data_IF_626964989443
#
_entry.id   IF_626964989443
#
_cell.length_a   1.000
_cell.length_b   1.000
_cell.length_c   1.000
_cell.angle_alpha   90.00
_cell.angle_beta   90.00
_cell.angle_gamma   90.00
#
_symmetry.space_group_name_H-M   'P 1'
#
loop_
_entity.id
_entity.type
_entity.pdbx_description
1 polymer ?
#
# COMPACT_ATOMS: atom_id res chain seq x y z
N UNK A 1 -6.05 9.75 -6.36
CA UNK A 1 -6.46 8.02 -6.89
C UNK A 1 -4.82 7.24 -6.92
N UNK A 2 -4.75 6.19 -6.04
CA UNK A 2 -3.75 5.08 -6.09
C UNK A 2 -3.02 4.75 -7.23
N UNK A 3 -1.50 5.46 -7.58
CA UNK A 3 -1.30 5.41 -9.20
C UNK A 3 0.22 4.41 -8.80
N UNK A 4 0.83 3.95 -7.80
CA UNK A 4 1.69 2.65 -7.57
C UNK A 4 2.13 2.81 -6.15
N UNK A 5 3.05 2.09 -6.38
CA UNK A 5 3.63 1.05 -4.81
C UNK A 5 4.69 2.62 -4.49
N UNK A 6 5.07 2.39 -3.11
CA UNK A 6 6.25 2.96 -2.25
C UNK A 6 6.76 2.13 -1.60
N UNK A 7 7.92 1.86 -1.14
CA UNK A 7 8.27 1.59 0.10
C UNK A 7 9.35 2.66 0.74
N UNK A 8 9.33 2.88 2.10
CA UNK A 8 9.86 3.54 2.73
C UNK A 8 11.48 3.04 3.34
N UNK A 9 12.18 3.32 3.07
CA UNK A 9 13.91 3.03 3.68
C UNK A 9 14.33 4.49 4.55
N UNK A 10 14.05 4.50 5.85
CA UNK A 10 14.60 5.68 5.93
C UNK A 10 13.65 6.89 5.62
N UNK A 11 14.78 7.85 5.08
CA UNK A 11 14.52 9.15 4.70
C UNK A 11 14.51 8.96 2.86
N UNK A 12 14.64 7.75 2.30
CA UNK A 12 14.49 7.67 1.16
C UNK A 12 12.87 6.98 0.76
N UNK A 13 11.89 7.46 -0.25
CA UNK A 13 10.72 6.66 -0.67
C UNK A 13 10.83 6.60 -2.09
N UNK A 14 11.19 4.54 -2.08
CA UNK A 14 10.98 4.36 -3.41
C UNK A 14 9.50 4.55 -4.21
N UNK A 15 9.36 5.19 -4.94
CA UNK A 15 7.68 5.15 -5.58
C UNK A 15 7.69 4.46 -7.00
N UNK A 16 7.40 3.27 -7.39
CA UNK A 16 7.39 3.11 -9.01
C UNK A 16 5.42 3.35 -9.29
N UNK A 17 5.51 3.59 -10.47
CA UNK A 17 3.88 3.68 -11.47
C UNK A 17 3.33 2.11 -10.98
N UNK A 18 2.28 2.15 -11.41
CA UNK A 18 1.30 0.73 -12.03
C UNK A 18 2.34 0.03 -13.55
N UNK A 19 2.88 -1.13 -12.86
CA UNK A 19 2.29 -2.42 -12.61
C UNK A 19 3.06 -2.78 -11.56
N UNK A 20 3.96 -2.29 -11.43
CA UNK A 20 5.48 -2.21 -10.35
C UNK A 20 4.68 -3.03 -8.97
N UNK A 21 5.40 -3.72 -8.31
CA UNK A 21 5.28 -4.22 -6.89
C UNK A 21 6.01 -4.18 -6.13
N UNK A 22 5.57 -3.96 -4.55
CA UNK A 22 6.72 -3.51 -3.78
C UNK A 22 8.13 -4.62 -3.62
N UNK A 23 8.14 -5.42 -4.38
CA UNK A 23 9.67 -6.39 -4.35
C UNK A 23 10.42 -5.60 -5.67
N UNK A 24 9.57 -4.48 -6.42
CA UNK A 24 10.69 -3.69 -7.47
C UNK A 24 10.99 -2.86 -6.94
N UNK A 25 10.49 -1.98 -6.08
CA UNK A 25 11.02 -0.97 -4.72
C UNK A 25 11.93 -1.56 -3.97
N UNK A 26 11.68 -2.88 -3.26
CA UNK A 26 12.61 -3.48 -2.73
C UNK A 26 13.87 -3.48 -3.66
N UNK A 27 14.23 -4.58 -4.39
CA UNK A 27 14.99 -4.20 -5.30
C UNK A 27 15.58 -3.29 -6.18
N UNK A 28 15.41 -2.01 -5.94
CA UNK A 28 15.82 -0.98 -5.93
C UNK A 28 16.21 -0.36 -5.29
N UNK A 29 15.99 -0.34 -3.81
CA UNK A 29 16.79 0.14 -2.24
C UNK A 29 18.03 -0.75 -2.17
N UNK A 30 17.96 -1.81 -2.36
CA UNK A 30 19.06 -3.16 -2.39
C UNK A 30 20.10 -2.46 -3.61
N UNK A 31 19.66 -2.15 -4.22
CA UNK A 31 20.71 -2.23 -6.02
C UNK A 31 21.48 -0.62 -4.92
N UNK A 32 20.81 0.18 -4.37
CA UNK A 32 21.35 1.57 -4.02
C UNK A 32 22.57 0.99 -2.58
N UNK A 33 22.35 -0.16 -2.39
CA UNK A 33 22.82 -0.60 -1.09
C UNK A 33 22.45 -0.12 0.69
N UNK A 34 21.14 -0.09 0.13
CA UNK A 34 20.12 -0.04 1.38
C UNK A 34 20.04 -1.28 2.06
N UNK A 35 20.45 -1.57 2.89
CA UNK A 35 20.39 -3.48 3.72
C UNK A 35 18.61 -2.80 5.18
N UNK A 36 18.22 -3.63 5.05
CA UNK A 36 17.23 -3.72 6.03
C UNK A 36 18.37 -3.70 7.13
N UNK A 37 17.95 -2.64 8.29
CA UNK A 37 18.57 -3.51 9.55
C UNK A 37 17.28 -3.51 10.33
N UNK A 38 17.80 -3.79 12.20
CA UNK A 38 17.02 -3.48 13.61
C UNK A 38 16.40 -2.01 13.45
N UNK A 39 17.26 -0.67 12.93
CA UNK A 39 16.81 0.36 13.59
C UNK A 39 16.04 0.52 12.15
N UNK A 40 16.09 0.62 10.83
CA UNK A 40 14.89 1.14 9.37
C UNK A 40 13.89 0.42 9.27
N UNK A 41 14.10 -1.25 9.78
CA UNK A 41 12.63 -1.90 9.01
C UNK A 41 12.24 -1.79 8.11
N UNK A 42 12.51 -1.37 7.31
CA UNK A 42 11.63 -1.05 5.94
C UNK A 42 11.21 -2.19 5.01
N UNK A 43 11.84 -3.13 5.33
CA UNK A 43 11.36 -4.70 4.64
C UNK A 43 10.18 -5.12 5.45
N UNK A 44 9.27 -4.64 6.19
CA UNK A 44 8.69 -4.58 6.85
C UNK A 44 7.13 -4.48 6.60
N UNK A 45 6.31 -4.53 6.60
CA UNK A 45 4.88 -4.70 5.97
C UNK A 45 4.37 -2.87 6.38
N UNK A 46 4.66 -2.25 7.03
CA UNK A 46 4.30 -1.23 8.05
C UNK A 46 5.09 -0.17 7.09
N UNK A 47 6.26 0.00 6.38
CA UNK A 47 7.15 0.87 5.49
C UNK A 47 6.70 0.57 4.19
N UNK A 48 6.02 -0.13 4.08
CA UNK A 48 5.15 -0.91 1.97
C UNK A 48 3.55 -0.26 1.95
N UNK A 49 4.25 0.59 1.10
CA UNK A 49 2.55 1.37 1.12
C UNK A 49 2.07 1.63 -0.52
N UNK A 50 1.59 2.95 -0.56
CA UNK A 50 1.27 3.40 -1.93
C UNK A 50 2.02 4.94 -2.44
N UNK A 51 1.62 5.27 -3.53
CA UNK A 51 1.54 6.83 -3.58
C UNK A 51 0.28 7.04 -4.54
N UNK A 52 -0.46 8.16 -4.42
CA UNK A 52 -0.88 8.70 -5.31
C UNK A 52 -0.84 10.07 -5.96
N UNK A 53 -1.53 10.33 -6.83
CA UNK A 53 -0.93 11.48 -7.94
C UNK A 53 -0.66 12.36 -7.51
N UNK A 54 -0.69 12.75 -6.39
CA UNK A 54 0.20 14.12 -5.95
C UNK A 54 1.38 13.78 -5.06
N UNK A 55 2.19 12.91 -5.42
CA UNK A 55 3.16 11.92 -4.74
C UNK A 55 3.01 11.77 -3.15
N UNK A 56 1.73 11.91 -2.59
CA UNK A 56 1.53 11.29 -1.22
C UNK A 56 1.73 10.00 -0.95
N UNK A 57 2.37 9.43 0.39
CA UNK A 57 2.43 7.98 0.15
C UNK A 57 1.21 8.02 1.14
N UNK A 58 1.13 6.73 1.60
CA UNK A 58 -0.46 6.20 2.24
C UNK A 58 0.29 4.78 2.59
N UNK A 59 0.16 4.66 3.97
CA UNK A 59 0.04 3.25 4.01
C UNK A 59 -0.76 2.14 3.64
N UNK A 60 -0.86 0.70 3.95
CA UNK A 60 -1.69 0.10 3.11
C UNK A 60 -3.48 0.19 3.34
N UNK A 61 -3.73 0.25 4.90
CA UNK A 61 -5.09 1.01 5.24
C UNK A 61 -5.55 2.44 4.97
N UNK A 62 -4.45 3.16 4.79
CA UNK A 62 -4.81 4.64 4.02
C UNK A 62 -4.93 4.44 2.72
N UNK A 63 -4.59 3.62 1.59
CA UNK A 63 -4.30 3.60 0.88
C UNK A 63 -6.02 3.04 0.14
N UNK A 64 -6.48 2.19 0.97
CA UNK A 64 -7.55 1.81 0.72
C UNK A 64 -8.47 2.53 0.98
N UNK A 65 -8.64 3.28 2.19
CA UNK A 65 -9.01 4.70 2.32
C UNK A 65 -9.50 4.92 1.34
N UNK A 66 -8.26 5.78 0.95
CA UNK A 66 -8.53 6.86 -0.05
C UNK A 66 -8.95 6.03 -1.83
N UNK A 67 -8.83 5.15 -1.62
CA UNK A 67 -8.99 4.39 -2.98
C UNK A 67 -10.24 4.84 -2.91
N UNK A 68 -11.51 4.07 -1.78
CA UNK A 68 -12.51 4.08 -1.86
C UNK A 68 -13.32 5.27 -1.87
N UNK A 69 -12.46 6.36 -1.12
CA UNK A 69 -13.08 7.63 -1.08
C UNK A 69 -12.58 8.61 -2.98
N UNK A 70 -12.16 8.24 -3.16
CA UNK A 70 -11.86 8.83 -5.03
C UNK A 70 -12.30 7.71 -5.70
N UNK A 71 -13.75 6.51 -5.26
CA UNK A 71 -13.84 5.97 -6.34
C UNK A 71 -13.49 4.48 -6.95
N UNK A 72 -12.01 4.65 -6.87
CA UNK A 72 -11.42 3.28 -7.67
C UNK A 72 -11.38 2.43 -6.56
N UNK A 73 -12.01 2.48 -5.53
CA UNK A 73 -12.54 1.04 -5.09
C UNK A 73 -13.78 1.12 -5.00
N UNK A 74 -15.01 0.15 -5.22
CA UNK A 74 -16.00 0.11 -4.90
C UNK A 74 -16.03 -1.16 -3.60
N UNK A 75 -16.93 -0.74 -2.72
CA UNK A 75 -17.22 -1.47 -2.08
C UNK A 75 -18.60 -2.00 -2.74
N UNK A 76 -18.97 -3.50 -3.00
CA UNK A 76 -20.39 -3.66 -2.99
C UNK A 76 -21.43 -3.73 -1.73
N UNK A 77 -22.43 -3.36 -1.97
CA UNK A 77 -23.91 -3.05 -0.92
C UNK A 77 -23.58 -4.49 0.20
N UNK A 78 -23.48 -5.51 -0.45
CA UNK A 78 -23.22 -6.76 0.40
C UNK A 78 -22.12 -6.79 1.48
N UNK A 79 -21.24 -6.14 0.92
CA UNK A 79 -19.87 -6.08 1.78
C UNK A 79 -19.61 -5.43 2.82
N UNK A 80 -20.51 -4.06 3.02
CA UNK A 80 -20.67 -3.43 3.84
C UNK A 80 -21.91 -3.97 4.53
N UNK A 81 -22.80 -4.47 4.45
CA UNK A 81 -24.01 -5.27 4.80
C UNK A 81 -23.07 -6.68 5.59
N UNK A 82 -22.30 -7.06 5.24
CA UNK A 82 -21.69 -8.62 6.14
C UNK A 82 -21.11 -7.62 6.79
N UNK A 83 -20.08 -6.89 6.42
CA UNK A 83 -18.95 -5.92 7.83
C UNK A 83 -19.89 -5.94 8.87
N UNK A 84 -21.26 -4.76 8.47
CA UNK A 84 -22.17 -4.75 9.66
C UNK A 84 -22.72 -5.86 10.40
N UNK A 85 -23.03 -6.77 10.21
CA UNK A 85 -23.45 -7.62 10.59
C UNK A 85 -22.16 -8.86 11.05
N UNK A 86 -21.09 -8.67 11.37
CA UNK A 86 -20.02 -9.05 11.64
C UNK A 86 -20.01 -10.46 10.92
N UNK A 87 -20.28 -10.53 10.03
CA UNK A 87 -19.98 -11.92 9.26
C UNK A 87 -19.16 -12.03 8.66
N UNK A 88 -18.18 -10.72 8.16
CA UNK A 88 -16.98 -10.44 7.60
C UNK A 88 -16.16 -9.36 8.51
N UNK A 89 -14.90 -10.17 9.07
CA UNK A 89 -14.52 -9.19 9.60
C UNK A 89 -13.73 -7.99 8.36
N UNK A 90 -13.44 -6.76 8.89
CA UNK A 90 -13.33 -6.17 7.99
C UNK A 90 -11.50 -5.96 8.21
N UNK A 91 -10.74 -7.06 7.45
CA UNK A 91 -9.32 -6.81 7.49
C UNK A 91 -8.84 -5.43 6.41
N UNK A 92 -8.07 -4.66 7.49
CA UNK A 92 -7.02 -3.51 7.02
C UNK A 92 -5.95 -3.74 6.21
N UNK A 93 -5.70 -5.37 6.77
CA UNK A 93 -4.42 -6.15 6.35
C UNK A 93 -4.42 -6.70 5.55
N UNK A 94 -5.12 -7.15 4.51
CA UNK A 94 -5.05 -7.59 3.21
C UNK A 94 -4.63 -7.18 2.20
N UNK A 95 -4.52 -5.54 1.87
CA UNK A 95 -4.41 -5.27 0.35
C UNK A 95 -2.91 -5.75 -0.32
N UNK A 96 -3.14 -6.20 -1.37
CA UNK A 96 -1.90 -6.29 -2.43
C UNK A 96 -1.46 -5.49 -2.85
N UNK A 97 -0.64 -5.44 -4.30
CA UNK A 97 -1.19 -4.33 -4.90
C UNK A 97 -2.04 -4.31 -6.10
N UNK A 98 -2.38 -5.40 -6.39
CA UNK A 98 -3.44 -6.42 -6.98
C UNK A 98 -4.72 -5.45 -6.81
N UNK A 99 -5.28 -5.36 -5.72
CA UNK A 99 -6.25 -4.92 -4.95
C UNK A 99 -6.75 -3.33 -5.92
N UNK A 100 -5.71 -2.40 -5.75
CA UNK A 100 -5.86 -1.03 -5.86
C UNK A 100 -5.21 -0.88 -8.01
N UNK A 101 -5.98 -1.95 -8.20
CA UNK A 101 -5.79 -1.27 -10.15
C UNK A 101 -6.90 -2.29 -10.45
#
# INVERSE_FOLDING_TARGET
>A
MIIGVAVKAGDLMVALPKPNRHADCTNIILSLGLVPDIQNQWGKSAHQGFYCENGKFYTRPQAFLHAVECGQQKWTANQLELIALGEMEFSRLGLCSEDLW
#
